data_IF_787111717498
#
_entry.id   IF_787111717498
#
_cell.length_a   1.000
_cell.length_b   1.000
_cell.length_c   1.000
_cell.angle_alpha   90.00
_cell.angle_beta   90.00
_cell.angle_gamma   90.00
#
_symmetry.space_group_name_H-M   'P 1'
#
loop_
_entity.id
_entity.type
_entity.pdbx_description
1 polymer ?
#
# COMPACT_ATOMS: atom_id res chain seq x y z
N UNK A 1 -27.15 -10.44 -26.84
CA UNK A 1 -26.13 -9.41 -26.49
C UNK A 1 -24.70 -9.68 -26.12
N UNK A 2 -23.82 -9.88 -26.17
CA UNK A 2 -22.41 -10.03 -25.64
C UNK A 2 -21.70 -9.58 -24.73
N UNK A 3 -21.57 -9.30 -23.89
CA UNK A 3 -20.53 -7.98 -23.17
C UNK A 3 -19.59 -8.66 -21.86
N UNK A 4 -18.54 -9.22 -22.56
CA UNK A 4 -17.33 -8.80 -21.92
C UNK A 4 -16.19 -10.31 -21.98
N UNK A 5 -15.72 -9.84 -22.76
CA UNK A 5 -14.51 -10.71 -23.66
C UNK A 5 -13.57 -9.34 -22.80
N UNK A 6 -13.06 -9.28 -22.04
CA UNK A 6 -11.56 -8.38 -22.09
C UNK A 6 -11.42 -7.81 -20.69
N UNK A 7 -11.83 -7.91 -19.30
CA UNK A 7 -11.28 -7.54 -18.29
C UNK A 7 -10.01 -8.18 -18.02
N UNK A 8 -9.48 -7.56 -18.11
CA UNK A 8 -7.79 -7.55 -17.81
C UNK A 8 -7.74 -6.77 -16.59
N UNK A 9 -7.52 -7.54 -15.24
CA UNK A 9 -7.37 -7.38 -13.97
C UNK A 9 -6.85 -6.23 -14.29
N UNK A 10 -7.99 -5.25 -14.33
CA UNK A 10 -7.28 -3.60 -14.15
C UNK A 10 -6.36 -3.60 -12.54
N UNK A 11 -5.36 -2.65 -12.09
CA UNK A 11 -4.55 -2.64 -10.86
C UNK A 11 -5.64 -2.03 -10.27
N UNK A 12 -5.54 -2.55 -9.05
CA UNK A 12 -6.56 -2.60 -7.80
C UNK A 12 -6.52 -1.10 -7.06
N UNK A 13 -5.93 0.08 -8.15
CA UNK A 13 -5.94 1.41 -7.55
C UNK A 13 -7.16 1.80 -7.93
N UNK A 14 -7.98 2.05 -6.45
CA UNK A 14 -9.12 2.64 -6.49
C UNK A 14 -9.10 4.01 -6.53
N UNK A 15 -8.55 4.87 -7.03
CA UNK A 15 -8.29 6.19 -6.80
C UNK A 15 -8.62 6.59 -8.41
N UNK A 16 -7.76 6.20 -9.38
CA UNK A 16 -7.91 6.58 -11.03
C UNK A 16 -9.39 6.02 -11.32
N UNK A 17 -10.03 4.77 -10.83
CA UNK A 17 -11.08 3.79 -11.22
C UNK A 17 -12.43 5.33 -11.74
N UNK A 18 -13.21 5.33 -12.98
CA UNK A 18 -14.17 5.77 -13.04
C UNK A 18 -15.38 5.64 -12.14
N UNK A 19 -15.60 4.06 -11.84
CA UNK A 19 -16.63 3.66 -11.01
C UNK A 19 -16.70 3.63 -9.99
N UNK A 20 -15.73 4.26 -9.08
CA UNK A 20 -14.98 4.45 -7.84
C UNK A 20 -16.28 5.30 -7.44
N UNK A 21 -16.89 5.56 -6.31
CA UNK A 21 -17.79 6.55 -5.62
C UNK A 21 -16.52 7.75 -5.29
N UNK A 22 -16.65 8.85 -5.20
CA UNK A 22 -15.76 10.42 -4.74
C UNK A 22 -15.27 9.68 -3.37
N UNK A 23 -16.28 9.47 -2.51
CA UNK A 23 -15.64 8.87 -1.03
C UNK A 23 -14.33 8.03 -0.99
N UNK A 24 -14.30 7.08 -1.88
CA UNK A 24 -13.52 5.94 -2.22
C UNK A 24 -12.32 5.91 -2.82
N UNK A 25 -12.30 7.24 -3.41
CA UNK A 25 -10.95 7.76 -3.89
C UNK A 25 -9.60 8.09 -2.85
N UNK A 26 -8.39 7.50 -2.87
CA UNK A 26 -7.74 8.29 -1.78
C UNK A 26 -7.58 9.55 -2.76
N UNK A 27 -7.73 10.49 -1.82
CA UNK A 27 -7.12 12.22 -1.96
C UNK A 27 -5.98 12.24 -2.37
N UNK A 28 -5.03 11.36 -2.20
CA UNK A 28 -3.19 11.54 -2.91
C UNK A 28 -3.07 11.93 -2.02
N UNK A 29 -3.18 12.63 -0.47
CA UNK A 29 -2.41 13.24 0.32
C UNK A 29 -1.43 11.79 0.93
N UNK A 30 -0.42 12.27 0.70
CA UNK A 30 0.34 10.99 2.02
C UNK A 30 0.88 12.08 3.42
N UNK A 31 -0.06 11.63 4.45
CA UNK A 31 -0.49 11.64 5.53
C UNK A 31 1.31 11.22 6.26
N UNK A 32 2.42 11.96 6.60
CA UNK A 32 3.04 11.93 7.10
C UNK A 32 2.77 11.66 8.43
N UNK A 33 4.05 10.20 8.90
CA UNK A 33 4.66 9.40 9.85
C UNK A 33 4.37 10.59 10.81
N UNK A 34 4.15 10.53 12.21
CA UNK A 34 4.34 11.58 13.35
C UNK A 34 4.53 10.42 14.50
N UNK A 35 5.81 10.58 14.88
CA UNK A 35 5.97 9.74 16.20
C UNK A 35 5.25 9.35 16.85
N UNK A 36 5.16 10.76 17.45
CA UNK A 36 4.06 11.14 18.64
C UNK A 36 2.87 10.65 19.12
N UNK A 37 2.36 10.17 18.16
CA UNK A 37 0.86 9.42 18.00
C UNK A 37 1.21 7.67 17.49
N UNK A 38 2.36 7.23 17.28
CA UNK A 38 2.53 6.12 16.96
C UNK A 38 1.80 5.00 18.68
N UNK A 39 1.21 4.10 18.69
CA UNK A 39 1.32 3.28 19.40
C UNK A 39 2.37 2.14 19.22
N UNK A 40 2.36 0.94 20.45
CA UNK A 40 3.51 0.08 20.56
C UNK A 40 3.65 -0.89 19.71
N UNK A 41 2.18 -1.35 18.79
CA UNK A 41 2.18 -1.96 17.83
C UNK A 41 2.64 -1.64 16.25
N UNK A 42 2.59 0.08 16.38
CA UNK A 42 3.26 1.07 15.63
C UNK A 42 4.68 1.04 15.47
N UNK A 43 5.46 1.00 16.24
CA UNK A 43 6.78 0.66 16.31
C UNK A 43 7.26 -0.58 16.52
N UNK A 44 6.60 -1.81 17.11
CA UNK A 44 6.67 -3.28 16.75
C UNK A 44 7.04 -3.34 15.65
N UNK A 45 5.90 -3.09 14.65
CA UNK A 45 6.06 -2.98 12.69
C UNK A 45 6.80 -2.27 12.72
N UNK A 46 7.33 -1.23 12.42
CA UNK A 46 8.64 -0.34 12.52
C UNK A 46 9.84 -1.72 12.61
N UNK A 47 10.21 -1.85 13.89
CA UNK A 47 11.06 -2.55 13.93
C UNK A 47 11.21 -3.98 13.23
N UNK A 48 10.20 -4.71 12.93
CA UNK A 48 10.04 -6.08 11.96
C UNK A 48 10.26 -6.05 10.22
N UNK A 49 9.55 -4.81 10.19
CA UNK A 49 10.18 -4.17 8.94
C UNK A 49 11.56 -4.07 8.40
N UNK A 50 12.25 -3.28 9.26
CA UNK A 50 13.69 -3.28 9.55
C UNK A 50 14.64 -3.69 9.57
N UNK A 51 14.14 -4.84 10.45
CA UNK A 51 14.94 -6.49 10.72
C UNK A 51 14.92 -7.05 9.42
N UNK A 52 13.33 -7.10 8.43
CA UNK A 52 13.43 -8.05 7.42
C UNK A 52 14.28 -7.24 6.27
N UNK A 53 14.26 -5.72 6.17
CA UNK A 53 14.88 -5.28 5.14
C UNK A 53 16.42 -6.02 5.15
N UNK A 54 16.81 -5.97 6.52
CA UNK A 54 18.04 -6.07 6.48
C UNK A 54 18.64 -7.35 6.26
N UNK A 55 17.54 -8.11 6.71
CA UNK A 55 18.12 -9.63 5.68
C UNK A 55 17.49 -9.83 4.54
N UNK A 56 17.09 -8.82 3.87
CA UNK A 56 17.13 -9.15 2.54
C UNK A 56 18.27 -8.54 1.51
N UNK A 57 18.61 -7.29 2.51
CA UNK A 57 19.85 -6.86 1.77
C UNK A 57 20.86 -7.33 1.98
N UNK A 58 21.76 -7.95 3.09
CA UNK A 58 22.71 -9.25 3.28
C UNK A 58 22.67 -10.17 1.94
N UNK A 59 21.32 -10.65 2.10
CA UNK A 59 20.79 -11.69 1.68
C UNK A 59 21.80 -11.64 -0.33
N UNK A 60 21.49 -9.78 -0.73
CA UNK A 60 21.34 -9.57 -2.16
C UNK A 60 22.70 -9.34 -2.25
N UNK A 61 23.47 -8.91 -1.30
CA UNK A 61 25.07 -8.66 -1.15
C UNK A 61 26.18 -9.96 -1.22
N UNK A 62 25.66 -11.54 -0.93
CA UNK A 62 26.52 -12.82 -0.83
C UNK A 62 25.87 -13.22 -2.60
#
# INVERSE_FOLDING_TARGET
>A
MGRSRGHNSRDKNKASLPQVPKNMKSDGNDVEYSAEFADHADLEAMARANAANQRVTNKRRK
#
